data_IF_871154425571
#
_entry.id   IF_871154425571
#
_cell.length_a   1.000
_cell.length_b   1.000
_cell.length_c   1.000
_cell.angle_alpha   90.00
_cell.angle_beta   90.00
_cell.angle_gamma   90.00
#
_symmetry.space_group_name_H-M   'P 1'
#
loop_
_entity.id
_entity.type
_entity.pdbx_description
1 polymer ?
#
# COMPACT_ATOMS: atom_id res chain seq x y z
N UNK A 1 -25.19 -6.07 -2.43
CA UNK A 1 -25.66 -4.49 -3.13
C UNK A 1 -27.03 -4.44 -2.83
N UNK A 2 -27.41 -3.50 -1.87
CA UNK A 2 -28.84 -3.00 -1.27
C UNK A 2 -29.25 -2.34 -2.39
N UNK A 3 -30.36 -1.70 -2.51
CA UNK A 3 -30.83 -0.87 -3.30
C UNK A 3 -30.35 0.31 -2.73
N UNK A 4 -29.21 0.73 -2.11
CA UNK A 4 -28.73 2.36 -1.94
C UNK A 4 -27.51 2.23 -2.62
N UNK A 5 -26.99 1.34 -3.15
CA UNK A 5 -25.88 0.91 -3.80
C UNK A 5 -24.75 1.24 -2.94
N UNK A 6 -24.92 0.80 -1.57
CA UNK A 6 -23.74 0.74 -0.53
C UNK A 6 -23.59 -0.82 -0.26
N UNK A 7 -22.19 -1.36 -0.16
CA UNK A 7 -21.62 -2.74 0.57
C UNK A 7 -21.30 -2.85 1.89
N UNK A 8 -22.08 -3.86 2.53
CA UNK A 8 -21.93 -4.01 3.98
C UNK A 8 -20.78 -4.82 4.08
N UNK A 9 -19.85 -4.43 5.13
CA UNK A 9 -18.36 -5.01 5.71
C UNK A 9 -18.20 -6.46 5.15
N UNK A 10 -19.64 -7.21 5.55
CA UNK A 10 -19.66 -8.81 5.47
C UNK A 10 -19.51 -8.88 3.91
N UNK A 11 -20.58 -8.15 3.21
CA UNK A 11 -20.68 -8.50 1.63
C UNK A 11 -19.03 -8.11 0.68
N UNK A 12 -18.22 -6.60 1.62
CA UNK A 12 -17.32 -6.87 1.53
C UNK A 12 -16.13 -7.72 1.23
N UNK A 13 -15.79 -8.41 2.39
CA UNK A 13 -15.20 -9.62 3.08
C UNK A 13 -15.32 -10.37 1.80
N UNK A 14 -16.76 -11.06 1.76
CA UNK A 14 -17.11 -12.25 0.69
C UNK A 14 -16.56 -11.95 -0.39
N UNK A 15 -16.58 -10.87 -1.15
CA UNK A 15 -16.57 -10.58 -2.56
C UNK A 15 -14.78 -10.72 -2.71
N UNK A 16 -14.27 -10.03 -1.25
CA UNK A 16 -12.16 -10.16 -1.97
C UNK A 16 -11.84 -11.78 -1.25
N UNK A 17 -12.72 -12.51 -0.79
CA UNK A 17 -13.02 -14.18 -0.37
C UNK A 17 -12.23 -14.09 1.02
N UNK A 18 -12.11 -12.77 2.09
CA UNK A 18 -11.38 -12.77 2.89
C UNK A 18 -12.32 -13.20 4.62
N UNK A 19 -11.24 -13.45 5.35
CA UNK A 19 -12.00 -14.08 6.75
C UNK A 19 -11.97 -12.17 7.49
N UNK A 20 -12.81 -11.89 8.54
CA UNK A 20 -12.96 -10.93 9.47
C UNK A 20 -11.31 -11.20 10.59
N UNK A 21 -10.83 -9.95 10.71
CA UNK A 21 -9.38 -10.39 10.98
C UNK A 21 -9.67 -8.84 12.05
N UNK A 22 -8.70 -8.54 12.82
CA UNK A 22 -8.42 -7.12 13.33
C UNK A 22 -8.00 -6.39 11.97
N UNK A 23 -7.05 -6.92 10.76
CA UNK A 23 -5.71 -6.28 9.77
C UNK A 23 -7.44 -5.90 9.07
N UNK A 24 -8.03 -6.73 8.49
CA UNK A 24 -9.33 -6.21 7.94
C UNK A 24 -10.42 -5.28 8.55
N UNK A 25 -10.71 -5.40 9.82
CA UNK A 25 -11.07 -4.53 10.45
C UNK A 25 -10.65 -2.99 10.36
N UNK A 26 -8.86 -3.30 10.50
CA UNK A 26 -8.61 -1.87 10.19
C UNK A 26 -8.29 -1.12 8.75
N UNK A 27 -8.17 -2.24 7.64
CA UNK A 27 -8.47 -1.59 6.06
C UNK A 27 -9.67 -1.04 6.06
N UNK A 28 -10.46 -1.45 6.46
CA UNK A 28 -12.38 -1.17 6.37
C UNK A 28 -12.17 0.28 6.86
N UNK A 29 -11.76 0.43 8.74
CA UNK A 29 -11.84 1.78 9.28
C UNK A 29 -11.54 2.73 8.52
N UNK A 30 -10.41 2.09 7.58
CA UNK A 30 -9.23 3.68 6.90
C UNK A 30 -9.89 4.11 5.96
N UNK A 31 -10.70 3.11 5.24
CA UNK A 31 -11.66 3.46 4.36
C UNK A 31 -13.07 4.03 4.36
N UNK A 32 -14.00 3.79 5.36
CA UNK A 32 -15.43 3.91 5.91
C UNK A 32 -14.75 5.01 6.84
N UNK A 33 -14.99 6.21 5.78
CA UNK A 33 -14.52 7.82 6.21
C UNK A 33 -15.81 8.25 7.29
N UNK A 34 -16.91 7.80 7.05
CA UNK A 34 -18.61 8.56 7.22
C UNK A 34 -18.46 7.60 8.90
N UNK A 35 -17.82 6.47 8.88
CA UNK A 35 -18.10 5.50 10.24
C UNK A 35 -19.81 4.56 10.23
N UNK A 36 -20.15 4.73 8.86
CA UNK A 36 -21.47 4.09 9.05
C UNK A 36 -21.47 2.32 8.86
N UNK A 37 -20.40 1.73 8.69
CA UNK A 37 -20.15 0.28 8.54
C UNK A 37 -20.40 -0.10 7.09
N UNK A 38 -20.78 0.67 6.62
CA UNK A 38 -21.19 0.47 5.28
C UNK A 38 -20.02 0.52 4.01
N UNK A 39 -19.97 0.38 2.90
CA UNK A 39 -19.16 1.36 1.93
C UNK A 39 -19.85 1.90 0.70
N UNK A 40 -20.18 3.43 0.70
CA UNK A 40 -20.51 3.63 -0.97
C UNK A 40 -19.25 3.54 -1.50
N UNK A 41 -19.76 3.70 -2.80
CA UNK A 41 -19.14 3.50 -4.45
C UNK A 41 -17.41 4.16 -3.83
N UNK A 42 -17.55 5.15 -3.62
CA UNK A 42 -16.42 6.36 -3.93
C UNK A 42 -15.82 5.48 -2.39
N UNK A 43 -15.92 5.48 -1.67
CA UNK A 43 -15.77 4.18 -0.57
C UNK A 43 -15.08 2.94 -1.13
N UNK A 44 -16.27 2.05 -1.48
CA UNK A 44 -15.20 1.10 -1.95
C UNK A 44 -14.30 1.21 -3.32
N UNK A 45 -13.82 2.27 -4.46
CA UNK A 45 -12.83 2.55 -4.79
C UNK A 45 -11.75 3.14 -4.55
N UNK A 46 -11.94 4.10 -3.05
CA UNK A 46 -10.57 4.20 -2.21
C UNK A 46 -9.80 3.64 -2.15
N UNK A 47 -10.80 1.74 -1.82
CA UNK A 47 -9.77 0.93 -0.91
C UNK A 47 -8.70 0.37 -2.24
N UNK A 48 -9.34 0.60 -3.04
CA UNK A 48 -8.52 -0.17 -4.33
C UNK A 48 -7.58 0.85 -4.55
N UNK A 49 -7.78 2.23 -4.93
CA UNK A 49 -7.12 2.98 -5.30
C UNK A 49 -6.07 2.93 -4.36
N UNK A 50 -5.75 2.97 -3.24
CA UNK A 50 -4.72 3.12 -1.91
C UNK A 50 -4.29 1.67 -1.53
N UNK A 51 -5.01 0.42 -0.95
CA UNK A 51 -4.10 -0.57 -0.73
C UNK A 51 -3.66 -1.26 -1.72
N UNK A 52 -4.61 -1.68 -2.82
CA UNK A 52 -3.86 -2.17 -4.53
C UNK A 52 -2.81 -1.13 -4.80
N UNK A 53 -1.79 0.10 -4.39
CA UNK A 53 -1.33 0.95 -5.27
C UNK A 53 0.23 0.61 -3.72
N UNK A 54 0.01 0.53 -2.76
CA UNK A 54 0.67 0.04 -1.86
C UNK A 54 2.14 -0.62 -2.29
N UNK A 55 3.41 -0.36 -2.18
CA UNK A 55 4.38 -0.83 -2.29
C UNK A 55 4.65 -1.71 -0.92
N UNK A 56 5.75 -2.77 -0.87
CA UNK A 56 6.48 -3.55 0.38
C UNK A 56 6.30 -2.37 1.66
N UNK A 57 6.98 -1.42 1.40
CA UNK A 57 7.23 -0.47 2.97
C UNK A 57 5.89 0.17 3.10
N UNK A 58 5.18 0.73 2.64
CA UNK A 58 3.36 1.24 2.52
C UNK A 58 3.15 0.24 3.59
N UNK A 59 2.94 -0.94 2.68
CA UNK A 59 2.45 -2.01 3.06
C UNK A 59 2.87 -2.94 4.90
N UNK A 60 3.85 -2.15 5.23
CA UNK A 60 4.61 -2.60 6.01
C UNK A 60 4.65 -1.85 7.35
N UNK A 61 3.94 -0.43 7.23
CA UNK A 61 3.81 0.62 8.04
C UNK A 61 2.70 1.03 8.19
N UNK A 62 1.07 0.24 6.93
CA UNK A 62 0.43 0.16 7.59
C UNK A 62 -0.24 -1.11 8.09
N UNK A 63 0.61 -1.90 7.67
CA UNK A 63 0.58 -3.07 8.95
C UNK A 63 0.60 -2.46 10.52
N UNK A 64 1.94 -2.28 10.77
CA UNK A 64 2.30 -1.75 11.88
C UNK A 64 1.02 -0.96 12.71
N UNK A 65 0.63 0.25 12.40
CA UNK A 65 -0.42 1.07 12.65
C UNK A 65 -1.56 0.71 12.72
N UNK A 66 -1.70 -0.87 11.95
CA UNK A 66 -3.04 -1.36 12.44
C UNK A 66 -2.91 -2.09 13.82
N UNK A 67 -1.84 -2.86 14.31
CA UNK A 67 -1.32 -3.05 15.19
C UNK A 67 -1.47 -2.30 16.74
N UNK A 68 -0.63 -0.88 16.28
CA UNK A 68 -0.51 -0.03 17.10
C UNK A 68 -1.35 0.77 17.26
N UNK A 69 -2.48 0.65 18.59
CA UNK A 69 -3.54 0.42 18.36
C UNK A 69 -4.05 2.04 19.33
N UNK A 70 -3.15 2.22 20.31
CA UNK A 70 -3.56 3.32 21.17
C UNK A 70 -2.79 4.83 20.39
N UNK A 71 -1.85 4.42 19.02
CA UNK A 71 -0.98 5.33 18.30
C UNK A 71 0.06 5.91 19.30
N UNK A 72 0.55 5.05 19.82
CA UNK A 72 1.82 4.94 20.67
C UNK A 72 3.31 5.08 20.19
N UNK A 73 3.03 4.85 18.92
CA UNK A 73 4.00 4.58 18.07
C UNK A 73 5.05 3.44 18.64
N UNK A 74 4.34 2.91 19.61
CA UNK A 74 5.20 1.29 19.46
C UNK A 74 4.18 0.36 19.92
N UNK A 75 4.40 -1.09 19.97
CA UNK A 75 3.95 -2.16 19.61
C UNK A 75 4.06 -2.81 21.17
N UNK A 76 3.00 -2.78 22.20
CA UNK A 76 3.35 -3.50 23.50
C UNK A 76 3.01 -5.16 23.00
N UNK A 77 2.45 -5.42 24.71
CA UNK A 77 2.13 -7.40 24.91
C UNK A 77 1.02 -7.06 24.55
N UNK A 78 0.19 -6.44 24.35
CA UNK A 78 -1.33 -6.74 24.15
C UNK A 78 -1.53 -6.77 22.47
N UNK A 79 -0.95 -6.04 22.02
CA UNK A 79 -0.94 -5.38 20.32
C UNK A 79 0.06 -6.80 19.99
N UNK A 80 1.01 -6.90 19.91
CA UNK A 80 1.55 -8.03 19.47
C UNK A 80 1.22 -9.05 19.40
N UNK A 81 0.31 -9.76 20.44
CA UNK A 81 -0.34 -10.97 21.14
C UNK A 81 -1.42 -10.79 20.00
N UNK A 82 -1.67 -10.34 19.68
CA UNK A 82 -2.93 -10.00 18.34
C UNK A 82 -2.53 -9.99 16.89
N UNK A 83 -1.21 -9.14 16.65
CA UNK A 83 -0.14 -9.57 15.38
C UNK A 83 0.04 -10.96 15.13
N UNK A 84 0.53 -11.25 16.47
CA UNK A 84 1.08 -12.86 16.15
C UNK A 84 -0.33 -14.05 16.00
N UNK A 85 -1.58 -13.75 16.48
CA UNK A 85 -2.74 -14.39 16.61
C UNK A 85 -3.39 -14.31 14.94
N UNK A 86 -2.96 -13.11 14.73
CA UNK A 86 -3.53 -12.81 12.96
C UNK A 86 -2.52 -13.51 11.65
N UNK A 87 -1.13 -13.14 12.93
CA UNK A 87 -0.31 -13.59 11.18
C UNK A 87 -0.42 -15.69 11.54
N UNK A 88 -0.92 -16.04 12.17
CA UNK A 88 -0.93 -17.51 13.08
C UNK A 88 -2.08 -18.10 12.20
N UNK A 89 -3.35 -17.56 12.12
CA UNK A 89 -5.22 -17.52 11.94
C UNK A 89 -5.06 -18.40 13.38
N UNK A 90 -4.90 -17.87 14.44
CA UNK A 90 -4.71 -18.50 15.67
C UNK A 90 -3.80 -19.77 16.31
N UNK A 91 -3.07 -19.96 15.67
CA UNK A 91 -1.94 -20.93 15.94
C UNK A 91 -0.87 -19.92 16.40
N UNK A 92 0.06 -20.58 17.55
CA UNK A 92 0.78 -19.69 18.59
C UNK A 92 2.31 -19.95 17.92
N UNK A 93 2.72 -20.10 16.58
CA UNK A 93 3.79 -20.79 16.22
C UNK A 93 4.76 -19.86 15.93
N UNK A 94 4.43 -18.40 15.51
CA UNK A 94 5.41 -16.65 15.48
C UNK A 94 5.75 -16.19 16.35
N UNK A 95 6.98 -15.31 16.49
CA UNK A 95 7.77 -15.87 17.45
C UNK A 95 6.92 -16.22 19.09
N UNK A 96 6.94 -17.28 19.56
CA UNK A 96 5.79 -17.74 20.66
C UNK A 96 5.61 -17.00 21.98
N UNK A 97 6.04 -15.84 22.02
CA UNK A 97 5.78 -14.64 22.90
C UNK A 97 6.34 -13.21 22.63
N UNK A 98 5.91 -12.41 23.40
CA UNK A 98 6.74 -11.40 23.19
C UNK A 98 7.77 -11.36 24.10
N UNK A 99 8.01 -11.76 25.05
CA UNK A 99 9.12 -11.96 25.44
C UNK A 99 10.48 -12.32 24.72
N UNK A 100 10.64 -13.59 23.87
CA UNK A 100 11.37 -13.96 22.60
C UNK A 100 10.94 -12.80 21.42
N UNK A 101 10.98 -11.88 21.34
CA UNK A 101 10.62 -10.72 20.44
C UNK A 101 11.44 -9.57 20.93
N UNK A 102 11.14 -9.36 22.05
CA UNK A 102 12.02 -8.58 22.70
C UNK A 102 13.64 -9.08 22.96
N UNK A 103 13.42 -10.01 23.21
CA UNK A 103 15.02 -10.77 23.51
C UNK A 103 15.75 -10.74 22.29
N UNK A 104 15.03 -11.04 21.36
CA UNK A 104 15.82 -10.66 19.69
C UNK A 104 15.84 -9.00 19.05
N UNK A 105 14.64 -8.44 19.37
CA UNK A 105 14.06 -7.04 18.50
C UNK A 105 14.40 -6.05 19.35
N UNK A 106 14.13 -5.95 21.05
CA UNK A 106 14.23 -4.47 21.57
C UNK A 106 15.66 -4.18 21.55
N UNK A 107 16.33 -3.43 20.77
CA UNK A 107 17.37 -2.57 20.77
C UNK A 107 18.08 -2.12 21.79
N UNK A 108 16.48 -0.91 22.11
CA UNK A 108 16.81 0.31 22.94
C UNK A 108 16.43 -0.27 24.42
N UNK A 109 16.32 -1.76 24.37
CA UNK A 109 15.65 -2.20 25.76
C UNK A 109 14.84 -1.44 26.63
N UNK A 110 13.60 -1.02 26.04
CA UNK A 110 12.34 -0.48 26.81
C UNK A 110 11.43 -0.77 26.31
N UNK A 111 11.51 -2.48 26.25
CA UNK A 111 10.62 -3.20 26.55
C UNK A 111 8.92 -3.04 25.46
N UNK A 112 9.26 -2.72 24.28
CA UNK A 112 8.20 -2.61 23.21
C UNK A 112 8.87 -2.62 21.77
N UNK A 113 8.05 -2.29 21.04
CA UNK A 113 8.56 -2.68 19.59
C UNK A 113 8.57 -1.49 18.97
N UNK A 114 9.24 -0.71 18.64
CA UNK A 114 8.87 0.51 17.66
C UNK A 114 9.01 0.10 16.32
N UNK A 115 9.17 0.68 15.33
CA UNK A 115 9.12 0.71 13.98
C UNK A 115 10.57 0.25 13.14
N UNK A 116 11.22 0.82 13.69
CA UNK A 116 12.34 0.24 13.03
C UNK A 116 12.89 -1.27 13.57
N UNK A 117 12.93 -1.54 14.74
CA UNK A 117 12.68 -3.21 15.48
C UNK A 117 11.84 -3.77 14.65
N UNK A 118 10.63 -3.21 13.97
CA UNK A 118 9.43 -3.98 13.53
C UNK A 118 10.25 -4.27 12.21
N UNK A 119 10.53 -3.70 11.60
CA UNK A 119 10.95 -3.82 10.42
C UNK A 119 12.14 -4.95 10.19
N UNK A 120 12.95 -4.93 11.80
CA UNK A 120 13.91 -6.21 11.94
C UNK A 120 13.27 -7.43 11.54
N UNK A 121 12.35 -7.03 12.88
CA UNK A 121 11.36 -8.52 13.04
C UNK A 121 10.69 -9.05 11.53
N UNK A 122 10.11 -8.29 10.38
CA UNK A 122 9.70 -8.62 9.31
C UNK A 122 10.79 -9.22 8.30
N UNK A 123 12.01 -8.69 8.54
CA UNK A 123 13.47 -9.15 7.72
C UNK A 123 13.83 -10.57 7.93
N UNK A 124 13.39 -10.93 9.58
CA UNK A 124 13.92 -12.19 10.12
C UNK A 124 12.80 -13.29 9.21
N UNK A 125 11.22 -12.67 10.40
CA UNK A 125 9.86 -13.56 10.00
C UNK A 125 9.17 -12.46 8.81
N UNK A 126 9.46 -12.97 7.58
CA UNK A 126 8.60 -12.28 6.32
C UNK A 126 7.04 -12.91 6.29
N UNK A 127 7.06 -13.71 7.21
CA UNK A 127 5.54 -14.04 7.24
C UNK A 127 4.82 -13.35 8.17
N UNK A 128 5.20 -12.20 9.19
CA UNK A 128 4.05 -11.27 8.91
C UNK A 128 3.49 -10.72 8.58
N UNK A 129 4.17 -9.93 7.32
CA UNK A 129 3.19 -9.49 6.36
C UNK A 129 2.30 -10.31 5.41
N UNK A 130 1.97 -11.78 5.82
CA UNK A 130 1.84 -12.37 4.71
C UNK A 130 0.19 -12.24 4.74
N UNK A 131 -0.44 -12.13 6.00
CA UNK A 131 -1.73 -11.73 5.45
C UNK A 131 -2.57 -10.26 4.83
N UNK A 132 -1.09 -9.44 4.69
CA UNK A 132 -1.53 -8.20 3.70
C UNK A 132 -1.02 -8.12 2.75
N UNK A 133 -0.22 -8.81 2.35
CA UNK A 133 0.08 -9.31 1.34
C UNK A 133 -1.06 -10.31 0.82
N UNK A 134 -1.70 -11.14 1.02
CA UNK A 134 -2.68 -11.75 0.78
C UNK A 134 -3.93 -10.99 0.56
N UNK A 135 -4.36 -10.39 1.48
CA UNK A 135 -5.17 -9.05 1.34
C UNK A 135 -5.32 -8.57 -0.01
N UNK A 136 -3.94 -7.94 -0.07
CA UNK A 136 -3.36 -6.48 -1.67
C UNK A 136 -4.09 -8.20 -2.59
N UNK A 137 -3.25 -8.98 -2.61
CA UNK A 137 -3.46 -10.06 -4.29
C UNK A 137 -4.73 -10.20 -3.99
N UNK A 138 -5.63 -10.62 -3.14
CA UNK A 138 -7.05 -10.88 -2.97
C UNK A 138 -7.94 -9.51 -3.53
N UNK A 139 -7.55 -8.46 -3.10
CA UNK A 139 -8.11 -7.20 -3.46
C UNK A 139 -7.86 -7.03 -5.12
N UNK A 140 -6.66 -7.31 -5.40
CA UNK A 140 -6.09 -6.84 -7.12
C UNK A 140 -7.04 -8.06 -7.97
N UNK A 141 -7.00 -9.19 -7.49
CA UNK A 141 -7.54 -9.99 -8.40
C UNK A 141 -9.00 -9.69 -7.98
N UNK A 142 -9.52 -9.51 -7.60
CA UNK A 142 -11.37 -9.36 -7.61
C UNK A 142 -11.65 -8.16 -7.95
N UNK A 143 -10.78 -6.67 -8.14
CA UNK A 143 -10.99 -6.02 -9.06
C UNK A 143 -10.47 -5.95 -10.84
N UNK A 144 -9.18 -5.29 -10.98
CA UNK A 144 -8.66 -5.38 -12.29
C UNK A 144 -7.75 -6.84 -12.68
N UNK A 145 -7.70 -7.57 -11.66
CA UNK A 145 -6.61 -8.53 -12.34
C UNK A 145 -5.63 -8.52 -11.59
N UNK A 146 -4.43 -9.26 -11.33
CA UNK A 146 -3.39 -8.93 -10.83
C UNK A 146 -2.48 -8.53 -12.33
N UNK A 147 -2.70 -9.02 -13.10
CA UNK A 147 -1.79 -8.57 -14.77
C UNK A 147 -1.79 -7.20 -14.71
N UNK A 148 -3.81 -6.18 -14.94
CA UNK A 148 -3.33 -5.34 -14.83
C UNK A 148 -2.99 -4.08 -13.44
N UNK A 149 -2.92 -4.41 -12.46
CA UNK A 149 -2.19 -4.01 -11.08
C UNK A 149 -0.76 -3.39 -11.13
N UNK A 150 -0.11 -5.00 -11.70
CA UNK A 150 1.21 -4.79 -11.98
C UNK A 150 1.80 -3.48 -13.24
N UNK A 151 0.95 -3.43 -14.40
CA UNK A 151 1.26 -2.42 -15.31
C UNK A 151 1.05 -1.35 -14.28
N UNK A 152 -0.43 -0.95 -13.65
CA UNK A 152 -0.39 0.30 -12.92
C UNK A 152 0.84 0.89 -11.80
N UNK A 153 1.17 0.04 -11.43
CA UNK A 153 2.36 0.05 -10.24
C UNK A 153 3.71 -0.15 -10.95
N UNK A 154 3.91 -0.54 -12.14
CA UNK A 154 5.02 0.18 -12.76
C UNK A 154 5.15 1.51 -13.08
N UNK A 155 4.01 1.97 -13.35
CA UNK A 155 3.56 3.04 -13.83
C UNK A 155 3.54 3.76 -13.03
N UNK A 156 2.88 4.01 -12.23
CA UNK A 156 3.07 5.09 -10.53
C UNK A 156 4.65 4.77 -9.87
N UNK A 157 5.28 3.75 -10.06
CA UNK A 157 6.85 3.96 -9.76
C UNK A 157 7.89 4.65 -10.59
N UNK A 158 7.62 4.74 -11.84
CA UNK A 158 8.07 5.25 -13.07
C UNK A 158 7.95 6.42 -12.63
N UNK A 159 6.69 7.41 -12.72
CA UNK A 159 6.59 8.57 -12.31
C UNK A 159 7.15 8.90 -10.86
N UNK A 160 6.90 8.18 -9.89
CA UNK A 160 8.06 8.67 -9.15
C UNK A 160 8.59 9.19 -8.83
N UNK A 161 10.06 7.91 -9.73
CA UNK A 161 11.37 7.89 -9.83
C UNK A 161 11.28 9.44 -10.83
N UNK A 162 10.66 9.53 -11.88
CA UNK A 162 11.25 10.75 -12.61
C UNK A 162 10.79 12.31 -11.89
N UNK A 163 9.37 12.14 -10.44
CA UNK A 163 9.49 13.35 -9.99
C UNK A 163 10.72 13.06 -9.24
N UNK A 164 11.19 12.33 -8.18
CA UNK A 164 12.23 12.41 -7.69
C UNK A 164 13.51 12.94 -8.66
N UNK A 165 13.60 12.27 -9.96
CA UNK A 165 14.69 13.20 -10.36
C UNK A 165 14.61 14.42 -11.02
N UNK A 166 13.40 14.84 -11.27
CA UNK A 166 13.04 16.31 -11.45
C UNK A 166 13.47 17.16 -10.52
N UNK A 167 12.77 16.83 -9.17
CA UNK A 167 13.13 17.62 -7.83
C UNK A 167 15.15 17.81 -7.72
N UNK A 168 15.79 16.67 -8.07
CA UNK A 168 17.23 16.44 -7.76
C UNK A 168 18.04 17.34 -8.83
N UNK A 169 17.21 17.45 -10.24
CA UNK A 169 17.92 18.04 -11.34
C UNK A 169 17.46 19.18 -12.04
N UNK A 170 16.70 20.20 -11.09
CA UNK A 170 16.28 21.31 -11.57
C UNK A 170 14.95 21.50 -12.64
N UNK A 171 14.58 20.82 -12.67
CA UNK A 171 13.13 20.11 -13.43
C UNK A 171 13.52 19.30 -14.49
N UNK A 172 14.82 18.85 -14.95
CA UNK A 172 15.42 18.19 -15.74
C UNK A 172 14.37 16.85 -15.54
N UNK A 173 14.37 15.89 -17.10
CA UNK A 173 13.74 14.96 -17.07
C UNK A 173 15.00 13.67 -17.26
N UNK A 174 15.13 12.56 -16.66
CA UNK A 174 15.86 11.64 -16.50
C UNK A 174 16.40 11.14 -18.45
N UNK A 175 17.89 11.01 -18.22
CA UNK A 175 18.59 10.92 -19.67
C UNK A 175 18.24 8.97 -20.04
N UNK A 176 17.55 9.35 -21.64
CA UNK A 176 16.82 8.46 -22.32
C UNK A 176 18.66 8.10 -23.35
N UNK A 177 18.26 6.91 -23.52
CA UNK A 177 19.46 6.16 -24.57
C UNK A 177 19.58 6.93 -25.98
N UNK A 178 20.85 7.52 -26.38
CA UNK A 178 20.74 8.35 -27.50
C UNK A 178 19.64 7.73 -28.54
N UNK A 179 19.83 6.05 -28.46
CA UNK A 179 19.06 5.53 -29.59
C UNK A 179 17.99 4.94 -29.66
N UNK A 180 17.43 5.43 -28.35
CA UNK A 180 15.85 5.64 -28.03
C UNK A 180 15.51 6.81 -28.29
N UNK A 181 16.03 7.85 -27.73
CA UNK A 181 15.92 9.07 -28.23
C UNK A 181 16.00 8.90 -29.70
N UNK A 182 17.01 8.85 -30.82
CA UNK A 182 17.22 8.94 -32.09
C UNK A 182 15.30 9.08 -33.12
N UNK A 183 15.44 7.18 -32.29
CA UNK A 183 14.26 6.48 -32.52
C UNK A 183 12.82 6.94 -32.57
N UNK A 184 12.42 7.42 -31.41
CA UNK A 184 11.35 8.13 -30.96
C UNK A 184 11.21 9.88 -32.15
N UNK A 185 12.11 10.06 -32.29
CA UNK A 185 12.31 11.18 -33.57
C UNK A 185 12.47 10.85 -34.48
N UNK A 186 12.21 9.94 -35.12
CA UNK A 186 12.89 9.05 -37.29
C UNK A 186 11.58 8.26 -37.05
N UNK A 187 11.09 7.59 -35.87
CA UNK A 187 10.08 6.70 -36.21
C UNK A 187 9.00 6.67 -35.23
N UNK A 188 8.37 7.80 -35.10
CA UNK A 188 7.28 8.23 -33.75
C UNK A 188 5.69 7.39 -33.81
N UNK A 189 5.46 6.86 -35.00
CA UNK A 189 4.59 5.85 -35.03
C UNK A 189 4.64 4.36 -34.25
N UNK A 190 6.24 3.66 -34.00
CA UNK A 190 6.19 2.90 -33.99
C UNK A 190 7.21 3.09 -32.80
N UNK A 191 7.80 4.27 -32.56
CA UNK A 191 8.93 4.15 -31.20
C UNK A 191 8.09 5.57 -30.55
N UNK A 192 7.42 5.44 -29.39
CA UNK A 192 7.07 6.50 -28.00
C UNK A 192 8.00 6.82 -27.16
N UNK A 193 8.60 7.85 -27.44
CA UNK A 193 9.66 8.95 -26.33
C UNK A 193 8.87 7.48 -24.67
N UNK A 194 9.82 7.74 -24.36
CA UNK A 194 9.95 6.71 -22.75
C UNK A 194 8.90 7.52 -21.97
N UNK A 195 9.20 8.71 -21.76
CA UNK A 195 8.59 9.80 -20.96
C UNK A 195 7.51 10.59 -21.40
N UNK A 196 6.90 10.11 -22.87
CA UNK A 196 5.52 10.79 -22.92
C UNK A 196 4.48 11.01 -22.61
N UNK A 197 3.86 9.95 -22.12
CA UNK A 197 2.33 9.64 -21.25
C UNK A 197 3.24 10.46 -19.75
N UNK A 198 4.63 10.34 -19.21
CA UNK A 198 4.74 10.96 -17.76
C UNK A 198 4.48 12.31 -18.23
N UNK A 199 5.12 13.22 -19.60
CA UNK A 199 5.09 14.45 -20.02
C UNK A 199 3.69 15.26 -19.60
N UNK A 200 2.78 13.98 -20.71
CA UNK A 200 1.37 14.75 -20.58
C UNK A 200 1.20 14.76 -19.42
N UNK A 201 1.36 13.66 -18.41
CA UNK A 201 -0.04 13.98 -16.92
C UNK A 201 0.88 15.00 -16.57
N UNK A 202 1.94 15.45 -15.96
CA UNK A 202 2.32 16.16 -16.19
C UNK A 202 1.96 17.47 -16.48
N UNK A 203 1.89 17.77 -17.43
CA UNK A 203 1.12 18.68 -18.19
C UNK A 203 -0.28 18.88 -17.36
N UNK A 204 -0.71 18.57 -17.58
CA UNK A 204 -2.20 17.88 -17.05
C UNK A 204 -2.39 18.87 -15.48
N UNK A 205 -1.66 17.96 -14.81
CA UNK A 205 -1.55 18.76 -12.89
C UNK A 205 -0.96 20.43 -13.38
N UNK A 206 0.33 20.95 -13.94
CA UNK A 206 0.34 22.00 -14.08
C UNK A 206 -0.87 23.41 -14.07
N UNK A 207 -1.65 22.98 -15.47
CA UNK A 207 -2.46 23.63 -15.94
C UNK A 207 -4.12 23.65 -15.06
N UNK A 208 -4.39 22.45 -13.57
CA UNK A 208 -5.00 22.82 -12.72
C UNK A 208 -4.66 22.64 -11.70
N UNK A 209 -3.40 23.69 -11.08
CA UNK A 209 -2.92 24.53 -10.31
C UNK A 209 -3.04 26.07 -10.74
N UNK A 210 -2.98 25.96 -11.89
CA UNK A 210 -3.27 27.88 -12.44
C UNK A 210 -4.40 28.08 -12.44
N UNK A 211 -5.22 27.12 -13.33
CA UNK A 211 -6.65 27.22 -13.05
C UNK A 211 -7.40 27.25 -11.59
N UNK A 212 -6.95 27.22 -10.58
CA UNK A 212 -7.23 27.55 -9.24
C UNK A 212 -7.18 28.71 -8.48
N UNK A 213 -6.03 29.52 -9.34
CA UNK A 213 -5.80 31.24 -8.67
C UNK A 213 -6.53 32.35 -9.54
N UNK A 214 -7.44 32.28 -10.04
CA UNK A 214 -8.53 33.43 -10.67
C UNK A 214 -9.78 33.11 -9.99
#
# INVERSE_FOLDING_TARGET
MDLKGEISYGDFLDDINEARSAFTDAVFAMVDVNGNGELDFDEYIQIFMTYCMFNRDEILTFTYECFDKDNSGTIDEEEFKLLAQTVNNGAPTFPGNFGTALEEFDQNDDGLIDMDEFRELNRVYPMVLFPAFLFQDNLQKGSLGSARWVEILKRKNKLKNVEEYRQTHKGQLPPVSGYTECMSKLLPCCYKHPYKDIMEALQATDDQDTSGMS
#
